data_IF_178910877966
#
_entry.id   IF_178910877966
#
_cell.length_a   1.000
_cell.length_b   1.000
_cell.length_c   1.000
_cell.angle_alpha   90.00
_cell.angle_beta   90.00
_cell.angle_gamma   90.00
#
_symmetry.space_group_name_H-M   'P 1'
#
loop_
_entity.id
_entity.type
_entity.pdbx_description
1 polymer ?
#
# COMPACT_ATOMS: atom_id res chain seq x y z
N UNK A 1 -16.72 -7.13 18.88
CA UNK A 1 -15.57 -6.96 18.65
C UNK A 1 -15.49 -5.77 17.46
N UNK A 2 -14.56 -5.06 17.21
CA UNK A 2 -14.69 -3.65 15.91
C UNK A 2 -13.85 -4.51 14.91
N UNK A 3 -14.60 -4.18 13.88
CA UNK A 3 -14.17 -5.00 12.15
C UNK A 3 -12.29 -3.21 12.35
N UNK A 4 -11.18 -4.05 11.87
CA UNK A 4 -10.10 -3.23 11.42
C UNK A 4 -10.22 -3.11 9.94
N UNK A 5 -10.72 -3.94 9.10
CA UNK A 5 -10.47 -3.69 7.83
C UNK A 5 -11.49 -2.80 7.52
N UNK A 6 -11.46 -1.15 7.68
CA UNK A 6 -12.49 -0.42 7.45
C UNK A 6 -11.78 0.32 6.00
N UNK A 7 -12.97 1.11 4.94
CA UNK A 7 -12.19 1.97 4.26
C UNK A 7 -11.24 3.02 4.22
N UNK A 8 -10.36 3.23 3.33
CA UNK A 8 -9.22 4.30 3.95
C UNK A 8 -8.03 3.55 4.98
N UNK A 9 -7.89 2.81 4.75
CA UNK A 9 -7.39 1.79 5.70
C UNK A 9 -5.98 1.65 4.46
N UNK A 10 -4.63 1.65 4.61
CA UNK A 10 -3.65 1.69 3.75
C UNK A 10 -3.57 0.07 4.18
N UNK A 11 -3.01 -1.36 3.34
CA UNK A 11 -2.71 -2.18 3.01
C UNK A 11 -1.33 -2.28 1.96
N UNK A 12 -0.65 -3.51 2.41
CA UNK A 12 0.08 -4.34 1.85
C UNK A 12 -0.21 -5.04 0.78
N UNK A 13 -0.26 -5.46 -0.35
CA UNK A 13 -0.68 -6.54 -1.17
C UNK A 13 0.49 -7.77 -0.93
N UNK A 14 0.34 -9.01 -0.68
CA UNK A 14 0.96 -9.93 -0.03
C UNK A 14 1.79 -10.54 -1.58
N UNK A 15 0.67 -11.33 -2.47
CA UNK A 15 0.61 -11.94 -3.70
C UNK A 15 -0.10 -11.36 -5.14
N UNK A 16 0.65 -11.87 -5.60
CA UNK A 16 0.19 -11.49 -7.16
C UNK A 16 0.96 -10.74 -7.53
N UNK A 17 0.91 -10.09 -8.95
CA UNK A 17 1.48 -8.81 -9.94
C UNK A 17 1.98 -7.50 -9.51
N UNK A 18 1.41 -7.91 -8.19
CA UNK A 18 1.09 -6.05 -7.46
C UNK A 18 1.97 -6.59 -5.81
N UNK A 19 2.32 -7.68 -5.44
CA UNK A 19 3.19 -8.20 -4.31
C UNK A 19 3.91 -7.31 -4.13
N UNK A 20 4.46 -6.42 -2.70
CA UNK A 20 4.96 -6.19 -2.13
C UNK A 20 4.55 -4.73 -2.28
N UNK A 21 3.35 -3.92 -2.66
CA UNK A 21 3.07 -2.48 -3.14
C UNK A 21 2.07 -2.20 -2.45
N UNK A 22 2.24 -1.10 -1.92
CA UNK A 22 1.26 -0.53 -0.79
C UNK A 22 -0.01 0.34 -1.65
N UNK A 23 -1.32 -0.10 -1.10
CA UNK A 23 -2.75 0.19 -1.51
C UNK A 23 -3.62 1.01 -0.47
N UNK A 24 -4.35 1.05 -0.64
CA UNK A 24 -5.73 1.65 -0.12
C UNK A 24 -6.96 0.70 -0.52
N UNK A 25 -7.67 0.27 0.71
CA UNK A 25 -9.01 -0.58 0.73
C UNK A 25 -10.07 0.67 0.47
N UNK A 26 -11.11 0.32 -0.92
CA UNK A 26 -12.16 1.39 -0.77
C UNK A 26 -13.34 0.94 -0.64
N UNK A 27 -13.48 -0.25 -0.68
CA UNK A 27 -14.86 -0.93 -0.19
C UNK A 27 -14.52 -2.37 0.05
N UNK A 28 -14.84 -2.92 1.13
CA UNK A 28 -14.94 -3.92 2.08
C UNK A 28 -16.08 -4.98 1.55
N UNK A 29 -15.68 -5.82 1.14
CA UNK A 29 -17.12 -7.00 1.40
C UNK A 29 -16.60 -8.50 1.73
N UNK A 30 -17.45 -8.21 3.34
CA UNK A 30 -16.86 -9.25 4.31
C UNK A 30 -18.07 -10.59 4.04
N UNK A 31 -19.52 -10.52 3.23
CA UNK A 31 -20.27 -11.16 3.65
C UNK A 31 -20.61 -11.93 2.06
N UNK A 32 -19.16 -11.87 1.04
CA UNK A 32 -18.76 -11.96 -0.10
C UNK A 32 -19.90 -11.40 -1.03
N UNK A 33 -19.97 -11.89 -2.49
CA UNK A 33 -20.48 -11.51 -3.25
C UNK A 33 -20.79 -12.65 -4.66
N UNK A 34 -22.15 -12.77 -5.09
CA UNK A 34 -22.57 -13.63 -5.68
C UNK A 34 -21.39 -14.44 -6.68
N UNK A 35 -20.71 -13.99 -7.01
CA UNK A 35 -19.31 -14.21 -7.69
C UNK A 35 -18.12 -14.75 -7.20
N UNK A 36 -18.07 -14.41 -5.83
CA UNK A 36 -17.01 -14.49 -4.54
C UNK A 36 -17.27 -15.36 -3.76
N UNK A 37 -17.57 -16.14 -3.23
CA UNK A 37 -18.43 -16.21 -1.64
C UNK A 37 -17.57 -15.74 -1.05
N UNK A 38 -16.46 -15.69 -1.22
CA UNK A 38 -15.37 -15.18 0.23
C UNK A 38 -15.16 -13.77 0.38
N UNK A 39 -14.50 -13.26 1.43
CA UNK A 39 -14.37 -12.18 1.67
C UNK A 39 -13.07 -11.46 0.97
N UNK A 40 -13.10 -10.20 0.58
CA UNK A 40 -12.45 -9.78 -0.51
C UNK A 40 -13.31 -8.32 -0.31
N UNK A 41 -11.97 -7.31 -1.44
CA UNK A 41 -11.91 -6.03 -1.02
C UNK A 41 -11.34 -5.43 -2.33
N UNK A 42 -11.69 -3.92 -2.56
CA UNK A 42 -11.60 -3.36 -3.74
C UNK A 42 -10.34 -2.25 -3.18
N UNK A 43 -9.62 -2.59 -3.83
CA UNK A 43 -7.89 -2.05 -3.35
C UNK A 43 -7.60 -1.08 -4.62
N UNK A 44 -7.31 0.25 -4.77
CA UNK A 44 -6.66 1.07 -5.39
C UNK A 44 -4.69 1.33 -4.72
N UNK A 45 -4.35 1.35 -5.75
CA UNK A 45 -2.44 0.94 -5.08
C UNK A 45 -1.66 1.74 -5.90
N UNK A 46 -0.58 1.67 -5.54
CA UNK A 46 0.45 2.10 -6.38
C UNK A 46 1.30 1.30 -7.16
N UNK A 47 1.04 1.26 -8.61
CA UNK A 47 1.93 0.42 -9.59
C UNK A 47 3.57 0.56 -9.45
N UNK A 48 4.04 1.97 -9.82
CA UNK A 48 4.88 3.10 -10.13
C UNK A 48 5.15 3.75 -9.00
N UNK A 49 6.07 3.75 -7.96
CA UNK A 49 5.90 5.13 -6.83
C UNK A 49 6.81 6.21 -7.67
N UNK A 50 6.63 7.10 -6.95
CA UNK A 50 7.24 8.79 -7.22
C UNK A 50 9.00 8.70 -6.59
N UNK A 51 9.75 8.63 -7.51
CA UNK A 51 11.08 9.10 -7.51
C UNK A 51 11.51 10.22 -6.05
N UNK A 52 12.26 9.56 -5.45
CA UNK A 52 13.01 10.98 -4.46
C UNK A 52 13.65 12.18 -5.18
N UNK A 53 12.30 13.34 -5.01
CA UNK A 53 12.64 14.55 -5.27
C UNK A 53 14.04 15.29 -5.26
N UNK A 54 15.17 15.76 -5.46
CA UNK A 54 16.47 16.66 -4.80
C UNK A 54 16.33 17.49 -5.55
N UNK A 55 16.63 18.72 -4.62
CA UNK A 55 16.69 20.52 -4.54
C UNK A 55 17.38 20.51 -5.91
N UNK A 56 18.46 20.14 -6.39
CA UNK A 56 19.17 20.04 -7.56
C UNK A 56 18.86 19.91 -8.89
N UNK A 57 17.39 19.06 -9.04
CA UNK A 57 16.37 18.76 -10.18
C UNK A 57 15.79 20.11 -10.74
N UNK A 58 16.11 20.15 -12.14
CA UNK A 58 15.19 21.04 -12.81
C UNK A 58 13.94 20.88 -12.82
N UNK A 59 12.94 21.78 -13.23
CA UNK A 59 11.25 21.91 -12.86
C UNK A 59 11.05 20.35 -14.14
N UNK A 60 11.38 20.05 -15.20
CA UNK A 60 11.17 19.07 -16.11
C UNK A 60 11.42 17.65 -15.20
N UNK A 61 12.52 17.34 -14.76
CA UNK A 61 13.03 16.31 -14.21
C UNK A 61 11.89 16.03 -12.90
N UNK A 62 12.05 17.02 -11.72
CA UNK A 62 11.17 16.88 -11.13
C UNK A 62 9.54 16.37 -11.47
N UNK A 63 9.03 16.86 -12.63
CA UNK A 63 7.38 16.27 -12.90
C UNK A 63 7.85 15.01 -13.61
N UNK A 64 8.83 14.70 -13.95
CA UNK A 64 9.50 13.14 -14.18
C UNK A 64 9.14 12.13 -13.18
N UNK A 65 9.54 12.90 -12.13
CA UNK A 65 10.14 11.99 -10.92
C UNK A 65 8.84 11.62 -9.70
N UNK A 66 7.75 12.96 -9.98
CA UNK A 66 6.89 12.75 -9.12
C UNK A 66 5.54 12.26 -10.14
N UNK A 67 5.62 11.51 -10.85
CA UNK A 67 4.25 10.91 -11.86
C UNK A 67 4.55 9.91 -11.02
N UNK A 68 3.08 9.05 -10.71
CA UNK A 68 2.71 8.34 -10.34
C UNK A 68 2.30 7.04 -11.42
N UNK A 69 1.92 5.93 -11.05
CA UNK A 69 0.72 4.78 -12.18
C UNK A 69 0.49 4.24 -10.79
N UNK A 70 -1.05 3.99 -11.06
CA UNK A 70 -2.43 3.53 -10.16
C UNK A 70 -2.42 2.47 -10.48
N UNK A 71 -3.03 1.41 -10.06
CA UNK A 71 -3.55 0.27 -9.99
C UNK A 71 -4.83 -0.14 -9.32
N UNK A 72 -6.10 -0.47 -9.82
CA UNK A 72 -7.24 -1.47 -8.92
C UNK A 72 -7.65 -2.46 -9.06
N UNK A 73 -7.29 -2.95 -8.23
CA UNK A 73 -8.29 -4.87 -7.91
C UNK A 73 -9.08 -4.82 -7.10
N UNK A 74 -9.36 -5.92 -7.34
CA UNK A 74 -10.12 -6.94 -6.14
C UNK A 74 -8.99 -8.20 -6.40
N UNK A 75 -9.39 -7.96 -4.67
CA UNK A 75 -8.16 -8.78 -4.09
C UNK A 75 -9.10 -9.90 -2.61
N UNK A 76 -8.60 -11.17 -2.49
CA UNK A 76 -8.91 -11.58 -0.96
C UNK A 76 -8.55 -10.91 0.11
N UNK A 77 -8.76 -10.79 1.17
CA UNK A 77 -8.46 -10.45 2.30
C UNK A 77 -7.01 -11.26 3.02
N UNK A 78 -7.00 -12.74 2.73
CA UNK A 78 -5.79 -13.52 3.04
C UNK A 78 -4.84 -12.62 2.24
N UNK A 79 -4.96 -12.16 0.80
CA UNK A 79 -3.61 -11.70 0.15
C UNK A 79 -3.59 -10.06 0.77
N UNK A 80 -4.02 -9.44 1.86
CA UNK A 80 -3.67 -8.37 2.28
C UNK A 80 -3.07 -8.37 3.79
N UNK A 81 -1.70 -7.33 3.90
CA UNK A 81 -1.43 -7.41 5.18
C UNK A 81 -2.13 -5.81 5.45
N UNK A 82 -3.19 -5.64 6.45
CA UNK A 82 -3.24 -4.65 7.13
C UNK A 82 -2.13 -4.04 7.63
N UNK A 83 -2.11 -2.45 7.26
CA UNK A 83 -1.20 -1.54 8.71
C UNK A 83 -2.05 -0.89 8.86
N UNK A 84 -1.32 -0.13 10.21
CA UNK A 84 -1.84 1.08 10.97
C UNK A 84 -2.61 2.03 9.99
N UNK A 85 -1.53 2.51 9.32
CA UNK A 85 -1.66 3.62 8.73
C UNK A 85 -3.19 3.78 7.98
N UNK A 86 -3.69 4.94 7.89
CA UNK A 86 -4.84 5.25 7.20
C UNK A 86 -4.31 6.43 5.98
N UNK A 87 -5.35 6.54 5.10
CA UNK A 87 -5.58 7.11 3.94
C UNK A 87 -6.24 8.09 3.89
N UNK A 88 -6.54 9.36 3.80
CA UNK A 88 -7.86 9.88 3.58
C UNK A 88 -8.08 10.30 2.41
N UNK A 89 -7.83 9.81 0.90
CA UNK A 89 -8.02 9.89 -0.50
C UNK A 89 -9.83 9.43 -0.73
N UNK A 90 -10.61 9.94 -0.84
CA UNK A 90 -12.36 9.88 -1.29
C UNK A 90 -11.75 9.18 -2.80
N UNK A 91 -11.70 7.72 -2.80
CA UNK A 91 -11.47 7.56 -3.95
C UNK A 91 -12.74 6.04 -4.64
N UNK A 92 -13.97 6.37 -3.58
CA UNK A 92 -15.12 5.52 -3.15
C UNK A 92 -15.95 5.99 -4.71
N UNK A 93 -15.87 7.10 -4.82
CA UNK A 93 -16.92 7.65 -6.34
C UNK A 93 -16.12 7.08 -7.40
N UNK A 94 -14.94 7.33 -7.61
CA UNK A 94 -13.80 6.96 -8.85
C UNK A 94 -14.12 5.19 -8.98
N UNK A 95 -14.03 4.73 -8.11
CA UNK A 95 -13.67 3.10 -7.78
C UNK A 95 -14.70 2.34 -7.50
N UNK A 96 -15.07 1.60 -8.71
CA UNK A 96 -16.51 1.05 -8.62
C UNK A 96 -16.39 -0.30 -8.85
N UNK A 97 -17.30 -0.97 -8.27
CA UNK A 97 -17.19 -3.02 -8.76
C UNK A 97 -17.17 -2.84 -10.53
N UNK A 98 -18.05 -2.14 -10.89
CA UNK A 98 -18.25 -2.29 -12.53
C UNK A 98 -16.74 -1.91 -13.14
N UNK A 99 -16.23 -0.75 -12.64
CA UNK A 99 -14.89 -0.36 -13.49
C UNK A 99 -13.92 -0.93 -13.66
N UNK A 100 -14.30 -2.54 -13.14
CA UNK A 100 -13.34 -4.07 -13.21
C UNK A 100 -13.59 -4.93 -14.32
N UNK A 101 -15.16 -4.41 -14.85
CA UNK A 101 -15.56 -5.59 -15.93
C UNK A 101 -15.12 -5.32 -17.50
N UNK A 102 -15.07 -4.24 -17.95
CA UNK A 102 -14.24 -3.37 -18.78
C UNK A 102 -12.88 -2.72 -18.56
N UNK A 103 -12.18 -3.32 -19.71
CA UNK A 103 -10.76 -2.80 -19.46
C UNK A 103 -10.49 -1.35 -19.79
N UNK A 104 -11.12 -0.10 -21.07
CA UNK A 104 -11.45 0.79 -20.73
C UNK A 104 -11.65 1.54 -19.44
N UNK A 105 -13.14 0.96 -18.64
CA UNK A 105 -13.55 1.93 -17.43
C UNK A 105 -12.45 1.71 -16.76
N UNK A 106 -11.50 0.22 -16.53
CA UNK A 106 -10.55 0.08 -15.92
C UNK A 106 -9.70 1.53 -15.63
N UNK A 107 -9.08 1.85 -17.17
CA UNK A 107 -8.18 2.53 -17.75
C UNK A 107 -7.95 3.91 -17.58
N UNK A 108 -9.75 4.72 -17.12
CA UNK A 108 -10.16 5.82 -16.96
C UNK A 108 -10.39 5.64 -15.24
N UNK A 109 -10.33 5.41 -14.89
CA UNK A 109 -10.77 5.23 -12.90
C UNK A 109 -8.80 5.15 -12.77
N UNK A 110 -8.14 4.13 -13.51
CA UNK A 110 -6.84 4.75 -13.08
C UNK A 110 -6.28 5.81 -13.11
N UNK A 111 -6.63 6.52 -14.58
CA UNK A 111 -6.26 7.52 -14.79
C UNK A 111 -6.34 8.47 -13.65
N UNK A 112 -7.62 8.45 -13.23
CA UNK A 112 -8.33 9.26 -12.64
C UNK A 112 -7.52 9.22 -10.64
N UNK A 113 -7.82 8.01 -10.40
CA UNK A 113 -7.02 7.60 -9.29
C UNK A 113 -5.73 8.14 -9.25
N UNK A 114 -4.61 8.04 -10.22
CA UNK A 114 -3.73 8.47 -10.57
C UNK A 114 -3.60 10.39 -10.18
N UNK A 115 -4.43 11.00 -10.70
CA UNK A 115 -4.49 12.45 -10.42
C UNK A 115 -4.46 12.93 -8.82
N UNK A 116 -5.26 11.96 -8.41
CA UNK A 116 -5.66 12.55 -7.16
C UNK A 116 -4.24 11.59 -5.96
N UNK A 117 -3.85 10.67 -6.42
CA UNK A 117 -2.27 10.54 -5.87
C UNK A 117 -1.17 11.71 -6.20
N UNK A 118 -1.28 11.97 -7.40
CA UNK A 118 -0.20 13.30 -7.72
C UNK A 118 -0.52 14.45 -7.21
N UNK A 119 -1.67 14.30 -6.59
CA UNK A 119 -2.04 16.12 -5.91
C UNK A 119 -1.81 15.26 -4.54
N UNK A 120 -2.04 14.27 -3.92
CA UNK A 120 -1.33 14.18 -2.26
C UNK A 120 -0.12 14.02 -2.35
N UNK A 121 0.70 13.83 -3.14
CA UNK A 121 2.25 13.66 -3.17
C UNK A 121 2.82 14.73 -3.15
N UNK A 122 2.14 16.14 -3.91
CA UNK A 122 2.89 17.16 -3.82
C UNK A 122 2.47 18.10 -2.74
N UNK A 123 1.31 17.70 -1.80
CA UNK A 123 1.36 18.63 -0.47
C UNK A 123 1.84 17.47 0.87
N UNK A 124 2.81 16.48 0.41
CA UNK A 124 4.31 15.84 1.23
C UNK A 124 3.64 15.13 2.57
N UNK A 125 2.00 15.20 2.03
CA UNK A 125 1.65 14.28 3.26
C UNK A 125 1.74 12.69 3.60
N UNK A 126 1.67 12.09 3.97
CA UNK A 126 1.59 10.26 4.21
C UNK A 126 2.99 9.74 3.32
N UNK A 127 4.20 9.98 3.77
CA UNK A 127 5.39 10.08 3.27
C UNK A 127 5.71 8.51 2.90
N UNK A 128 5.35 7.33 4.29
CA UNK A 128 5.36 6.18 4.00
C UNK A 128 4.25 5.61 3.12
N UNK A 129 3.62 5.75 2.54
CA UNK A 129 2.40 5.68 0.89
C UNK A 129 2.85 5.77 0.24
N UNK A 130 4.30 6.82 0.00
CA UNK A 130 4.56 7.22 -1.61
C UNK A 130 6.45 6.64 -1.30
N UNK A 131 6.73 6.12 -0.40
CA UNK A 131 7.79 5.16 -0.17
C UNK A 131 7.28 3.62 -0.24
N UNK A 132 8.60 3.36 -1.64
CA UNK A 132 8.90 2.32 -1.37
C UNK A 132 9.47 1.39 -1.02
N UNK A 133 8.51 0.29 -0.68
CA UNK A 133 9.18 -0.77 0.25
C UNK A 133 10.51 -1.88 -0.32
N UNK A 134 11.84 -1.19 0.82
CA UNK A 134 12.76 -2.44 0.08
C UNK A 134 12.39 -3.87 1.57
N UNK A 135 12.36 -4.62 0.28
CA UNK A 135 12.42 -6.01 0.82
C UNK A 135 14.38 -6.01 0.62
N UNK A 136 14.65 -6.81 1.71
CA UNK A 136 16.64 -7.16 1.70
C UNK A 136 15.96 -8.41 0.90
N UNK A 137 16.95 -8.45 -0.33
CA UNK A 137 17.00 -9.41 -1.55
C UNK A 137 17.52 -10.74 -0.50
N UNK A 138 18.14 -10.58 0.47
CA UNK A 138 19.12 -11.45 1.13
C UNK A 138 18.49 -12.74 1.11
N UNK A 139 17.24 -12.94 0.96
CA UNK A 139 16.94 -14.46 0.71
C UNK A 139 15.94 -15.24 -0.61
N UNK A 140 16.48 -14.76 -1.59
CA UNK A 140 16.41 -15.53 -3.24
C UNK A 140 17.72 -15.63 -3.71
N UNK A 141 18.59 -15.51 -2.97
CA UNK A 141 19.74 -16.18 -3.80
C UNK A 141 19.72 -17.66 -3.02
N UNK A 142 19.55 -18.23 -2.25
CA UNK A 142 19.12 -19.21 -0.93
C UNK A 142 17.94 -19.91 -1.63
N UNK A 143 16.43 -19.52 -1.90
CA UNK A 143 15.36 -20.12 -1.89
C UNK A 143 15.89 -20.75 -3.89
N UNK A 144 16.62 -19.87 -4.68
CA UNK A 144 17.10 -20.27 -6.28
C UNK A 144 17.96 -21.74 -6.44
N UNK A 145 18.12 -22.28 -5.13
CA UNK A 145 19.01 -23.86 -5.04
C UNK A 145 18.63 -24.40 -4.88
N UNK A 146 17.24 -24.78 -4.51
CA UNK A 146 16.01 -25.85 -4.48
C UNK A 146 15.27 -25.73 -5.57
N UNK A 147 16.24 -26.09 -6.64
CA UNK A 147 15.48 -26.43 -8.07
C UNK A 147 15.13 -28.45 -7.38
N UNK A 148 13.85 -28.90 -7.75
CA UNK A 148 13.77 -29.90 -8.45
C UNK A 148 13.89 -31.21 -7.89
N UNK A 149 13.18 -31.31 -6.97
CA UNK A 149 13.65 -33.05 -6.40
C UNK A 149 12.20 -33.30 -5.79
N UNK A 150 11.83 -34.48 -6.43
CA UNK A 150 10.25 -35.34 -5.93
C UNK A 150 10.79 -35.92 -4.72
N UNK A 151 10.11 -35.71 -3.46
CA UNK A 151 9.96 -36.46 -2.96
C UNK A 151 8.24 -36.00 -1.96
N UNK A 152 7.67 -36.99 -2.15
CA UNK A 152 6.78 -37.14 -0.62
C UNK A 152 7.06 -38.07 0.30
N UNK A 153 6.77 -36.58 1.21
CA UNK A 153 7.10 -36.88 2.63
C UNK A 153 6.45 -36.25 3.99
N UNK A 154 5.56 -37.29 4.68
CA UNK A 154 4.58 -36.19 5.64
C UNK A 154 5.61 -36.34 7.00
N UNK A 155 4.56 -35.08 7.67
CA UNK A 155 5.02 -34.71 8.70
C UNK A 155 6.27 -33.84 9.10
N UNK A 156 6.24 -32.42 9.80
CA UNK A 156 7.21 -32.08 10.33
C UNK A 156 7.53 -30.54 10.08
N UNK A 157 6.65 -29.76 10.61
CA UNK A 157 6.79 -28.25 11.22
C UNK A 157 8.13 -27.79 11.72
N UNK A 158 8.77 -27.35 10.92
CA UNK A 158 9.54 -25.81 11.67
C UNK A 158 10.55 -25.30 10.80
N UNK A 159 10.08 -24.54 10.04
CA UNK A 159 10.69 -23.64 9.37
C UNK A 159 10.07 -21.98 8.87
N UNK A 160 9.51 -21.76 10.03
CA UNK A 160 8.56 -20.47 10.02
C UNK A 160 9.24 -18.99 10.90
N UNK A 161 10.30 -19.78 11.80
CA UNK A 161 10.40 -18.45 13.12
C UNK A 161 11.14 -17.52 12.48
N UNK A 162 12.26 -17.43 11.74
CA UNK A 162 13.45 -16.39 10.77
C UNK A 162 12.92 -15.65 10.13
N UNK A 163 11.86 -15.74 9.21
CA UNK A 163 11.10 -15.16 8.49
C UNK A 163 9.60 -14.29 9.27
N UNK A 164 8.91 -14.91 9.45
CA UNK A 164 8.05 -14.24 11.21
C UNK A 164 9.08 -13.16 11.67
N UNK A 165 10.08 -13.57 12.33
CA UNK A 165 10.82 -12.47 13.44
C UNK A 165 11.43 -11.14 12.74
N UNK A 166 12.06 -11.29 11.28
CA UNK A 166 12.20 -10.18 10.38
C UNK A 166 11.57 -9.38 9.92
N UNK A 167 10.16 -9.89 9.67
CA UNK A 167 8.43 -8.78 9.63
C UNK A 167 7.94 -8.56 10.63
N UNK A 168 8.58 -9.10 11.71
CA UNK A 168 7.73 -8.44 12.81
C UNK A 168 8.94 -7.22 13.46
N UNK A 169 10.42 -7.28 13.04
CA UNK A 169 11.40 -6.13 13.83
C UNK A 169 11.14 -4.95 12.47
N UNK A 170 10.59 -5.49 11.47
CA UNK A 170 10.02 -4.05 10.59
C UNK A 170 9.32 -3.72 10.73
N UNK A 171 8.12 -4.45 11.23
CA UNK A 171 6.82 -3.93 11.64
C UNK A 171 7.36 -2.80 12.46
N UNK A 172 7.74 -3.11 13.73
CA UNK A 172 8.23 -2.64 14.49
C UNK A 172 9.15 -1.34 14.51
N UNK A 173 10.16 -0.97 13.44
CA UNK A 173 10.88 0.07 12.91
C UNK A 173 10.28 0.58 11.98
N UNK A 174 8.79 0.67 11.61
CA UNK A 174 7.55 1.36 11.00
C UNK A 174 6.96 1.83 11.97
N UNK A 175 6.43 1.04 12.55
CA UNK A 175 6.08 2.27 13.89
C UNK A 175 6.35 3.03 14.31
N UNK A 176 8.18 3.00 14.90
CA UNK A 176 8.59 4.06 15.83
C UNK A 176 8.75 5.68 14.01
N UNK A 177 8.52 5.22 13.10
CA UNK A 177 8.52 6.19 12.38
C UNK A 177 7.32 7.14 11.87
N UNK A 178 6.53 6.13 12.40
CA UNK A 178 5.02 7.10 12.51
C UNK A 178 4.67 7.57 13.33
N UNK A 179 4.69 7.42 14.50
CA UNK A 179 5.03 8.56 16.05
C UNK A 179 5.77 9.53 15.90
N UNK A 180 6.78 9.92 14.97
CA UNK A 180 7.24 10.89 14.71
C UNK A 180 6.89 11.75 13.41
N UNK A 181 6.33 11.51 12.75
CA UNK A 181 5.53 12.06 12.07
C UNK A 181 4.44 12.56 12.45
N UNK A 182 3.39 11.62 13.47
CA UNK A 182 2.34 12.16 13.83
C UNK A 182 2.71 13.27 14.99
N UNK A 183 3.45 13.46 15.62
CA UNK A 183 4.09 14.40 16.79
C UNK A 183 4.69 15.40 15.90
N UNK A 184 5.00 15.33 14.55
CA UNK A 184 5.72 16.60 13.53
C UNK A 184 4.62 17.24 13.09
N UNK A 185 3.74 16.87 12.32
CA UNK A 185 1.80 17.09 12.37
C UNK A 185 1.53 17.80 13.59
N UNK A 186 1.65 17.39 14.27
CA UNK A 186 0.94 18.06 15.75
C UNK A 186 1.11 19.10 15.93
N UNK A 187 2.79 19.24 15.88
CA UNK A 187 3.51 20.39 15.92
C UNK A 187 3.40 21.57 15.08
N UNK A 188 3.32 21.04 13.53
CA UNK A 188 3.15 22.29 12.64
C UNK A 188 1.38 22.75 13.77
N UNK A 189 1.09 21.87 13.24
CA UNK A 189 -0.47 22.38 13.63
C UNK A 189 -0.92 23.43 14.89
N UNK A 190 0.09 23.00 15.80
CA UNK A 190 0.07 24.07 17.13
C UNK A 190 0.45 25.08 16.83
N UNK A 191 1.92 25.07 15.74
CA UNK A 191 2.90 26.10 15.26
C UNK A 191 1.49 26.73 14.33
N UNK A 192 0.59 26.86 13.34
CA UNK A 192 -0.40 27.12 12.90
C UNK A 192 -1.33 28.19 13.57
N UNK A 193 -1.73 27.68 14.24
CA UNK A 193 -2.60 28.06 15.42
C UNK A 193 -2.42 29.05 16.53
N UNK A 194 -1.01 29.43 16.72
CA UNK A 194 -0.40 30.12 17.64
C UNK A 194 0.15 31.18 16.74
N UNK A 195 0.34 31.43 15.36
CA UNK A 195 0.35 32.42 14.32
C UNK A 195 -1.02 33.42 14.34
N UNK A 196 -2.08 32.90 13.87
CA UNK A 196 -3.36 33.27 14.02
C UNK A 196 -3.78 34.10 14.94
N UNK A 197 -3.36 33.78 16.59
CA UNK A 197 -3.64 34.77 17.88
C UNK A 197 -2.53 35.94 18.01
N UNK A 198 -2.16 36.10 17.30
CA UNK A 198 -1.22 37.46 17.28
C UNK A 198 -1.25 38.20 16.20
#
# INVERSE_FOLDING_TARGET
MVKFLKPNKAVILLQGRYAGRKAVIIKSFDDGTRERPYGHCLVAGIKKYPNKVIRKDNTKKTAKKSRVKAFIKLVNYQHLMPTRYTLDVDLKDIVTADSLQSKDKKVTSSKETKKRFEERFKTGKNRWFFTKLRFPDVYYLWIGRISFCDCKLNNGMVFLSVFEAKILDWISRDEEGQEKERMRVKNEEQSLMRKDKM
#
